data_IF_097487128327
#
_entry.id   IF_097487128327
#
_cell.length_a   1.000
_cell.length_b   1.000
_cell.length_c   1.000
_cell.angle_alpha   90.00
_cell.angle_beta   90.00
_cell.angle_gamma   90.00
#
_symmetry.space_group_name_H-M   'P 1'
#
loop_
_entity.id
_entity.type
_entity.pdbx_description
1 polymer ?
#
# COMPACT_ATOMS: atom_id res chain seq x y z
N UNK A 1 -8.82 82.88 4.25
CA UNK A 1 -8.91 81.42 4.37
C UNK A 1 -8.28 80.35 5.22
N UNK A 2 -8.59 80.13 6.18
CA UNK A 2 -8.21 79.70 7.57
C UNK A 2 -8.19 78.40 7.75
N UNK A 3 -7.24 77.35 7.50
CA UNK A 3 -7.31 75.96 7.85
C UNK A 3 -7.54 75.73 8.94
N UNK A 4 -8.32 75.23 9.47
CA UNK A 4 -8.14 74.64 10.85
C UNK A 4 -7.88 72.84 10.98
N UNK A 5 -6.72 72.84 11.41
CA UNK A 5 -6.32 71.13 11.47
C UNK A 5 -6.34 70.95 12.77
N UNK A 6 -7.36 69.96 12.93
CA UNK A 6 -7.76 69.69 14.84
C UNK A 6 -7.01 68.43 14.53
N UNK A 7 -6.38 68.96 15.46
CA UNK A 7 -4.97 67.87 16.11
C UNK A 7 -5.86 66.79 17.35
N UNK A 8 -6.27 65.89 16.67
CA UNK A 8 -7.23 64.56 17.70
C UNK A 8 -6.43 64.56 18.63
N UNK A 9 -5.05 64.67 20.05
CA UNK A 9 -4.50 64.24 21.08
C UNK A 9 -5.39 62.59 21.67
N UNK A 10 -4.82 61.64 20.86
CA UNK A 10 -5.07 60.28 20.89
C UNK A 10 -4.76 60.18 22.55
N UNK A 11 -5.55 60.91 23.92
CA UNK A 11 -4.93 60.59 24.79
C UNK A 11 -4.57 59.20 25.65
N UNK A 12 -3.42 58.66 25.52
CA UNK A 12 -3.19 57.51 25.87
C UNK A 12 -3.36 57.02 27.46
N UNK A 13 -4.94 56.68 27.91
CA UNK A 13 -5.03 56.08 29.02
C UNK A 13 -4.49 55.04 29.56
N UNK A 14 -3.35 55.81 30.75
CA UNK A 14 -2.50 55.23 31.14
C UNK A 14 -3.06 54.13 32.12
N UNK A 15 -2.44 52.55 31.42
CA UNK A 15 -3.55 51.63 32.42
C UNK A 15 -2.69 51.31 33.30
N UNK A 16 -3.34 50.67 34.44
CA UNK A 16 -3.33 50.62 35.87
C UNK A 16 -2.64 49.08 35.97
N UNK A 17 -2.41 48.86 36.93
CA UNK A 17 -2.16 47.49 37.32
C UNK A 17 -2.85 46.38 37.16
N UNK A 18 -4.17 46.70 37.64
CA UNK A 18 -5.28 45.84 37.65
C UNK A 18 -5.67 45.66 36.04
N UNK A 19 -5.68 46.63 35.08
CA UNK A 19 -5.61 46.60 33.45
C UNK A 19 -4.78 45.62 32.58
N UNK A 20 -3.33 46.14 32.91
CA UNK A 20 -2.82 44.88 32.46
C UNK A 20 -2.87 43.58 33.03
N UNK A 21 -3.36 43.06 34.24
CA UNK A 21 -3.70 41.40 34.43
C UNK A 21 -4.77 41.73 33.86
N UNK A 22 -5.96 42.18 33.46
CA UNK A 22 -6.54 41.59 32.85
C UNK A 22 -6.26 40.99 31.19
N UNK A 23 -5.86 42.27 30.86
CA UNK A 23 -5.56 41.86 29.23
C UNK A 23 -4.42 40.95 28.59
N UNK A 24 -3.32 40.61 29.97
CA UNK A 24 -2.36 39.11 29.88
C UNK A 24 -3.56 38.28 30.14
N UNK A 25 -4.64 38.02 31.12
CA UNK A 25 -5.46 36.96 31.57
C UNK A 25 -6.16 37.03 29.47
N UNK A 26 -6.87 37.98 28.68
CA UNK A 26 -7.40 37.60 28.02
C UNK A 26 -6.56 37.22 26.70
N UNK A 27 -5.68 37.87 26.48
CA UNK A 27 -4.56 37.09 25.44
C UNK A 27 -4.32 35.72 26.01
N UNK A 28 -4.08 35.56 27.08
CA UNK A 28 -3.90 33.94 27.01
C UNK A 28 -4.99 33.14 26.98
N UNK A 29 -6.01 33.18 27.26
CA UNK A 29 -7.61 32.74 27.04
C UNK A 29 -7.62 32.79 25.63
N UNK A 30 -7.44 33.78 24.69
CA UNK A 30 -7.47 33.98 22.97
C UNK A 30 -6.43 32.62 22.69
N UNK A 31 -5.33 32.69 23.09
CA UNK A 31 -4.29 31.69 22.80
C UNK A 31 -4.79 30.35 23.27
N UNK A 32 -4.97 30.15 24.22
CA UNK A 32 -5.31 28.45 24.13
C UNK A 32 -7.05 28.19 23.31
N UNK A 33 -7.69 29.05 23.55
CA UNK A 33 -8.77 28.88 22.31
C UNK A 33 -8.04 28.64 21.12
N UNK A 34 -7.43 29.56 20.30
CA UNK A 34 -6.46 29.75 19.14
C UNK A 34 -5.98 27.84 19.04
N UNK A 35 -5.43 27.65 20.35
CA UNK A 35 -4.58 26.02 20.32
C UNK A 35 -5.72 25.02 20.08
N UNK A 36 -6.64 25.38 20.82
CA UNK A 36 -7.75 23.67 21.15
C UNK A 36 -8.66 23.96 19.27
N UNK A 37 -8.64 25.23 19.14
CA UNK A 37 -9.50 25.03 17.44
C UNK A 37 -8.23 24.62 16.73
N UNK A 38 -6.95 24.92 16.69
CA UNK A 38 -5.66 24.10 15.57
C UNK A 38 -5.83 22.62 16.02
N UNK A 39 -5.80 22.19 17.57
CA UNK A 39 -5.88 21.12 17.97
C UNK A 39 -7.09 20.28 17.47
N UNK A 40 -8.44 20.78 17.19
CA UNK A 40 -9.42 20.00 16.98
C UNK A 40 -9.55 19.91 15.44
N UNK A 41 -9.09 20.79 14.55
CA UNK A 41 -9.17 20.93 13.36
C UNK A 41 -7.81 19.95 12.63
N UNK A 42 -6.76 19.93 13.71
CA UNK A 42 -5.73 18.74 13.38
C UNK A 42 -5.89 17.19 13.39
N UNK A 43 -6.86 17.31 14.44
CA UNK A 43 -7.16 15.97 14.97
C UNK A 43 -8.41 15.57 13.78
N UNK A 44 -9.24 16.25 13.51
CA UNK A 44 -9.90 15.89 12.46
C UNK A 44 -9.18 15.32 11.05
N UNK A 45 -8.55 16.20 10.86
CA UNK A 45 -7.44 16.04 9.38
C UNK A 45 -6.95 14.65 9.39
N UNK A 46 -6.24 14.29 10.69
CA UNK A 46 -5.78 13.00 10.71
C UNK A 46 -6.46 11.71 10.85
N UNK A 47 -7.82 11.78 11.13
CA UNK A 47 -8.85 10.89 11.33
C UNK A 47 -9.22 10.86 9.64
N UNK A 48 -9.43 11.92 9.22
CA UNK A 48 -10.02 12.07 7.50
C UNK A 48 -9.02 11.38 6.84
N UNK A 49 -7.77 11.35 6.89
CA UNK A 49 -6.40 11.15 6.57
C UNK A 49 -6.31 8.71 6.61
N UNK A 50 -7.06 8.87 8.17
CA UNK A 50 -6.75 7.41 8.02
C UNK A 50 -7.68 6.83 7.58
N UNK A 51 -8.99 7.33 7.37
CA UNK A 51 -10.25 6.44 6.93
C UNK A 51 -10.08 6.50 5.33
N UNK A 52 -9.20 7.35 4.89
CA UNK A 52 -9.47 7.47 3.35
C UNK A 52 -8.17 6.26 3.09
N UNK A 53 -7.03 6.39 3.93
CA UNK A 53 -6.38 5.00 3.95
C UNK A 53 -6.97 3.73 3.39
N UNK A 54 -7.57 3.61 4.33
CA UNK A 54 -8.69 2.30 4.82
C UNK A 54 -9.40 1.73 3.45
N UNK A 55 -10.04 2.91 3.10
CA UNK A 55 -10.90 2.59 2.07
C UNK A 55 -10.24 2.37 1.15
N UNK A 56 -8.72 2.91 0.96
CA UNK A 56 -8.17 2.89 -0.56
C UNK A 56 -7.47 1.41 -0.43
N UNK A 57 -7.32 0.88 0.75
CA UNK A 57 -6.64 -0.48 0.90
C UNK A 57 -7.80 -1.41 0.88
N UNK A 58 -8.77 -1.28 1.19
CA UNK A 58 -10.34 -2.42 0.91
C UNK A 58 -10.22 -2.59 -0.49
N UNK A 59 -10.11 -0.71 -1.49
CA UNK A 59 -10.71 -0.79 -3.21
C UNK A 59 -9.48 -1.74 -3.63
N UNK A 60 -8.54 -1.06 -3.26
CA UNK A 60 -7.34 -2.28 -4.21
C UNK A 60 -7.07 -3.66 -3.93
N UNK A 61 -7.41 -3.70 -2.34
CA UNK A 61 -7.41 -5.67 -2.20
C UNK A 61 -8.68 -6.03 -3.00
N UNK A 62 -9.73 -5.66 -3.56
CA UNK A 62 -11.00 -5.96 -3.94
C UNK A 62 -10.78 -5.62 -5.44
N UNK A 63 -10.19 -4.88 -5.93
CA UNK A 63 -9.23 -4.49 -7.27
C UNK A 63 -9.22 -5.78 -7.53
N UNK A 64 -7.51 -6.31 -6.47
CA UNK A 64 -6.67 -6.82 -7.02
C UNK A 64 -6.97 -8.76 -7.20
N UNK A 65 -8.12 -9.22 -6.30
CA UNK A 65 -8.66 -10.17 -6.41
C UNK A 65 -9.61 -10.26 -7.49
N UNK A 66 -10.35 -8.96 -7.77
CA UNK A 66 -10.98 -9.21 -9.23
C UNK A 66 -10.26 -9.48 -9.94
N UNK A 67 -8.92 -8.87 -10.77
CA UNK A 67 -7.45 -8.53 -11.16
C UNK A 67 -7.14 -10.37 -11.86
N UNK A 68 -6.82 -11.05 -10.41
CA UNK A 68 -6.28 -12.25 -10.76
C UNK A 68 -7.04 -13.14 -11.23
N UNK A 69 -8.57 -13.20 -10.89
CA UNK A 69 -9.28 -13.78 -11.50
C UNK A 69 -9.82 -13.86 -13.28
N UNK A 70 -9.84 -12.68 -13.42
CA UNK A 70 -10.33 -11.82 -14.77
C UNK A 70 -9.46 -11.44 -15.98
N UNK A 71 -7.92 -11.10 -15.32
CA UNK A 71 -7.77 -10.46 -16.60
C UNK A 71 -6.05 -11.36 -16.53
N UNK A 72 -5.88 -11.58 -17.93
CA UNK A 72 -5.43 -12.52 -18.70
C UNK A 72 -3.60 -11.88 -17.99
N UNK A 73 -3.01 -13.08 -17.24
CA UNK A 73 -1.92 -13.12 -16.83
C UNK A 73 -0.36 -13.63 -17.78
N UNK A 74 -0.85 -14.81 -18.10
CA UNK A 74 -0.11 -15.30 -19.47
C UNK A 74 -0.80 -15.83 -20.71
N UNK A 75 0.15 -15.69 -21.87
CA UNK A 75 -0.91 -16.79 -22.86
C UNK A 75 -0.02 -17.70 -23.30
N UNK A 76 -0.55 -18.71 -23.60
CA UNK A 76 0.04 -19.90 -23.58
C UNK A 76 -0.85 -20.86 -24.86
N UNK A 77 -0.56 -20.72 -26.08
CA UNK A 77 -1.06 -20.59 -27.51
C UNK A 77 -1.80 -19.86 -27.54
N UNK A 78 -3.30 -20.15 -28.22
CA UNK A 78 -4.66 -19.39 -28.45
C UNK A 78 -4.73 -19.04 -26.26
N UNK A 79 -4.52 -19.66 -25.91
CA UNK A 79 -5.44 -19.40 -24.25
C UNK A 79 -4.72 -18.24 -23.54
N UNK A 80 -5.58 -18.07 -22.97
CA UNK A 80 -5.21 -16.83 -21.79
C UNK A 80 -5.80 -17.44 -20.52
N UNK A 81 -4.59 -17.51 -19.97
CA UNK A 81 -4.26 -17.98 -18.08
C UNK A 81 -4.34 -16.99 -17.70
N UNK A 82 -5.35 -16.98 -16.43
CA UNK A 82 -5.21 -15.84 -15.27
C UNK A 82 -4.35 -16.14 -14.08
N UNK A 83 -4.12 -15.10 -13.47
CA UNK A 83 -3.62 -15.18 -12.57
C UNK A 83 -3.80 -16.36 -11.41
N UNK A 84 -4.64 -16.42 -10.97
CA UNK A 84 -5.13 -17.74 -9.86
C UNK A 84 -4.91 -18.99 -10.83
N UNK A 85 -5.06 -19.27 -12.52
CA UNK A 85 -5.04 -20.66 -12.39
C UNK A 85 -3.62 -20.88 -12.87
N UNK A 86 -2.19 -19.88 -13.17
CA UNK A 86 -1.49 -19.93 -13.07
C UNK A 86 -0.40 -19.91 -11.72
N UNK A 87 -0.98 -19.60 -10.56
CA UNK A 87 -0.78 -20.10 -9.45
C UNK A 87 -0.75 -20.86 -8.90
N UNK A 88 -1.99 -21.65 -9.19
CA UNK A 88 -2.21 -23.06 -9.21
C UNK A 88 -1.21 -23.88 -9.41
N UNK A 89 -0.81 -24.35 -10.92
CA UNK A 89 -0.04 -24.62 -11.55
C UNK A 89 1.48 -24.54 -10.55
N UNK A 90 1.99 -23.24 -10.26
CA UNK A 90 3.31 -22.76 -9.96
C UNK A 90 3.70 -23.61 -8.64
N UNK A 91 2.24 -23.56 -7.55
CA UNK A 91 2.14 -23.59 -6.09
C UNK A 91 1.56 -25.40 -6.49
N UNK A 92 1.36 -26.42 -7.29
CA UNK A 92 1.60 -27.70 -7.61
C UNK A 92 2.86 -28.16 -8.04
N UNK A 93 3.83 -27.29 -8.78
CA UNK A 93 4.89 -27.59 -9.45
C UNK A 93 6.13 -27.68 -8.00
N UNK A 94 5.97 -26.60 -7.20
CA UNK A 94 6.63 -26.33 -5.93
C UNK A 94 5.84 -27.46 -5.07
N UNK A 95 5.35 -27.51 -4.33
CA UNK A 95 4.48 -28.50 -3.59
C UNK A 95 4.72 -30.10 -4.45
N UNK A 96 4.89 -30.53 -4.90
CA UNK A 96 5.56 -31.52 -6.03
C UNK A 96 6.62 -31.77 -5.74
N UNK A 97 7.71 -30.74 -6.34
CA UNK A 97 8.95 -30.80 -6.05
C UNK A 97 9.70 -30.76 -4.47
N UNK A 98 8.76 -30.06 -3.58
CA UNK A 98 9.79 -29.81 -2.33
C UNK A 98 9.07 -31.75 -1.83
N UNK A 99 7.66 -32.35 -2.25
CA UNK A 99 7.23 -33.56 -1.85
C UNK A 99 8.35 -34.45 -2.34
N UNK A 100 9.43 -34.18 -3.62
CA UNK A 100 9.53 -35.77 -4.27
C UNK A 100 11.12 -35.40 -3.69
N UNK A 101 11.74 -34.49 -3.68
CA UNK A 101 13.05 -34.34 -2.84
C UNK A 101 13.43 -33.86 -1.50
N UNK A 102 12.03 -33.73 -0.54
CA UNK A 102 12.15 -33.49 0.95
C UNK A 102 13.21 -33.21 1.58
N UNK A 103 14.37 -34.58 2.40
CA UNK A 103 15.56 -33.84 2.95
C UNK A 103 16.66 -33.57 2.06
N UNK A 104 16.57 -33.38 0.97
CA UNK A 104 17.72 -33.53 -0.02
C UNK A 104 17.41 -31.73 -0.53
N UNK A 105 16.64 -31.51 -0.17
CA UNK A 105 16.26 -30.01 -1.03
C UNK A 105 17.83 -28.90 -0.32
N UNK A 106 18.14 -29.39 0.58
CA UNK A 106 19.79 -28.45 1.32
C UNK A 106 20.98 -28.31 0.44
N UNK A 107 20.63 -29.83 0.04
CA UNK A 107 21.80 -30.30 -0.62
C UNK A 107 21.88 -29.70 -2.41
N UNK A 108 20.76 -29.45 -2.38
CA UNK A 108 20.59 -28.94 -3.66
C UNK A 108 20.62 -27.43 -3.44
N UNK A 109 21.13 -26.55 -2.49
CA UNK A 109 21.19 -25.06 -2.47
C UNK A 109 19.44 -24.54 -2.24
N UNK A 110 18.39 -25.60 -2.34
CA UNK A 110 17.23 -24.85 -1.90
C UNK A 110 17.30 -24.50 -0.27
N UNK A 111 16.51 -23.65 0.22
CA UNK A 111 16.32 -23.33 1.27
C UNK A 111 14.31 -22.82 1.13
N UNK A 112 13.70 -23.80 1.80
CA UNK A 112 12.39 -23.60 1.83
C UNK A 112 11.98 -22.27 2.52
N UNK A 113 12.46 -21.73 3.24
CA UNK A 113 12.24 -20.40 4.18
C UNK A 113 12.82 -19.20 4.02
N UNK A 114 13.64 -19.29 2.61
CA UNK A 114 13.75 -17.94 1.54
C UNK A 114 13.17 -17.83 0.53
N UNK A 115 12.76 -16.75 0.02
CA UNK A 115 12.36 -16.42 -1.15
C UNK A 115 13.05 -17.04 -2.62
N UNK A 116 12.25 -17.96 -3.03
CA UNK A 116 12.94 -18.87 -3.87
C UNK A 116 13.86 -17.75 -5.10
N UNK A 117 13.00 -16.57 -5.38
CA UNK A 117 13.51 -15.32 -6.14
C UNK A 117 15.08 -14.75 -6.12
N UNK A 118 15.71 -15.57 -4.82
CA UNK A 118 16.85 -14.70 -4.46
C UNK A 118 17.72 -16.22 -4.25
N UNK A 119 17.25 -17.50 -5.19
CA UNK A 119 18.38 -18.39 -4.65
C UNK A 119 18.63 -18.85 -6.15
N UNK A 120 19.44 -18.67 -6.05
CA UNK A 120 20.23 -20.00 -7.44
C UNK A 120 20.17 -21.31 -7.99
N UNK A 121 19.37 -21.18 -8.92
CA UNK A 121 19.19 -22.79 -8.89
C UNK A 121 20.12 -23.26 -10.25
N UNK A 122 20.38 -22.42 -11.03
CA UNK A 122 21.80 -22.30 -11.98
C UNK A 122 22.30 -20.95 -12.20
N UNK A 123 23.77 -21.33 -12.81
CA UNK A 123 24.61 -19.07 -13.15
C UNK A 123 23.33 -18.13 -13.17
N UNK A 124 22.63 -18.94 -14.47
CA UNK A 124 21.97 -17.94 -15.18
C UNK A 124 19.76 -18.20 -14.53
N UNK A 125 19.93 -18.46 -13.43
CA UNK A 125 18.44 -19.41 -13.40
C UNK A 125 18.31 -19.58 -11.91
N UNK A 126 16.88 -18.97 -11.69
CA UNK A 126 16.54 -18.45 -9.96
C UNK A 126 15.92 -19.97 -9.40
N UNK A 127 15.32 -20.58 -8.20
CA UNK A 127 14.70 -21.41 -7.98
C UNK A 127 13.10 -21.06 -8.26
N UNK A 128 12.98 -19.95 -8.65
CA UNK A 128 11.69 -19.15 -9.07
C UNK A 128 11.33 -19.19 -10.31
N UNK A 129 12.47 -19.21 -10.87
CA UNK A 129 12.33 -18.70 -12.40
C UNK A 129 12.08 -20.80 -12.99
N UNK A 130 12.48 -21.85 -12.37
CA UNK A 130 12.64 -22.87 -12.39
C UNK A 130 11.44 -23.27 -12.20
N UNK A 131 10.73 -23.16 -10.98
CA UNK A 131 9.39 -23.44 -11.06
C UNK A 131 8.25 -22.77 -11.95
N UNK A 132 8.65 -21.83 -12.29
CA UNK A 132 7.81 -21.12 -13.47
C UNK A 132 7.98 -21.76 -14.71
N UNK A 133 8.92 -22.33 -15.00
CA UNK A 133 9.08 -22.81 -16.50
C UNK A 133 8.35 -24.48 -16.16
N UNK A 134 8.85 -24.84 -14.67
CA UNK A 134 7.39 -25.87 -14.02
C UNK A 134 6.09 -26.28 -14.44
N UNK A 135 5.38 -25.22 -14.39
CA UNK A 135 4.23 -24.46 -14.11
C UNK A 135 4.03 -24.37 -15.48
N UNK A 136 4.78 -23.24 -16.18
CA UNK A 136 4.53 -23.31 -17.77
C UNK A 136 4.17 -24.65 -18.47
N UNK A 137 5.05 -25.50 -18.29
CA UNK A 137 5.19 -26.88 -18.66
C UNK A 137 3.90 -27.54 -18.95
N UNK A 138 3.60 -27.55 -16.93
CA UNK A 138 1.77 -28.43 -16.69
C UNK A 138 1.06 -27.80 -17.52
N UNK A 139 1.00 -26.42 -17.95
CA UNK A 139 -0.16 -25.50 -18.37
C UNK A 139 -0.53 -26.12 -19.68
N UNK A 140 0.76 -25.92 -20.79
CA UNK A 140 1.15 -25.85 -22.32
C UNK A 140 0.69 -27.68 -22.45
N UNK A 141 0.81 -28.41 -21.15
CA UNK A 141 0.76 -30.36 -21.46
C UNK A 141 -1.08 -30.08 -21.41
N UNK A 142 -1.56 -29.03 -20.27
CA UNK A 142 -3.14 -29.28 -20.18
C UNK A 142 -3.83 -28.62 -21.12
N UNK A 143 -3.41 -27.68 -21.64
CA UNK A 143 -3.86 -26.73 -23.02
C UNK A 143 -3.96 -27.68 -23.80
N UNK A 144 -2.87 -28.57 -24.13
CA UNK A 144 -2.74 -29.37 -25.22
C UNK A 144 -3.86 -30.47 -25.43
N UNK A 145 -4.00 -31.26 -24.10
CA UNK A 145 -4.69 -32.19 -24.22
C UNK A 145 -6.57 -31.53 -24.45
N UNK A 146 -7.11 -30.34 -23.58
CA UNK A 146 -7.97 -29.92 -24.34
C UNK A 146 -8.61 -29.25 -25.78
N UNK A 147 -7.18 -28.78 -26.17
CA UNK A 147 -7.30 -28.67 -27.44
C UNK A 147 -7.71 -29.81 -28.58
N UNK A 148 -7.17 -31.18 -28.01
CA UNK A 148 -7.16 -32.43 -29.01
C UNK A 148 -8.60 -33.05 -27.96
N UNK A 149 -9.11 -32.57 -27.26
CA UNK A 149 -10.38 -32.86 -27.16
C UNK A 149 -11.68 -32.41 -27.08
N UNK A 150 -11.23 -31.49 -27.63
CA UNK A 150 -12.00 -30.34 -28.35
C UNK A 150 -12.14 -30.01 -30.23
N UNK A 151 -11.74 -31.36 -30.51
CA UNK A 151 -11.16 -31.32 -31.92
C UNK A 151 -11.76 -32.42 -32.56
#
# INVERSE_FOLDING_TARGET
>A
MSNNKKTEEKSEKVMTKYDRKMEKRRIEEEKELKSLKRFKIGSIIIIAAIAAAVVISIGMSAYTKYAAVHNTYVKIGDHEITKVEYDYYYNNAVNSYLSMYGSYLPYMGLDTSKDFAQQQYTDNMTWKDYFDQMAVSQLTQVKAIVDDAAA
#
